data_IF_209810910260
#
_entry.id   IF_209810910260
#
_cell.length_a   1.000
_cell.length_b   1.000
_cell.length_c   1.000
_cell.angle_alpha   90.00
_cell.angle_beta   90.00
_cell.angle_gamma   90.00
#
_symmetry.space_group_name_H-M   'P 1'
#
loop_
_entity.id
_entity.type
_entity.pdbx_description
1 polymer ?
#
# COMPACT_ATOMS: atom_id res chain seq x y z
N UNK A 1 -15.16 7.36 6.95
CA UNK A 1 -14.09 8.32 7.02
C UNK A 1 -12.78 7.37 7.55
N UNK A 2 -11.81 7.60 6.86
CA UNK A 2 -11.01 6.74 5.78
C UNK A 2 -9.51 6.87 7.24
N UNK A 3 -10.06 5.81 8.35
CA UNK A 3 -9.22 5.87 9.24
C UNK A 3 -8.16 4.63 9.32
N UNK A 4 -8.73 3.61 8.39
CA UNK A 4 -7.78 2.42 8.22
C UNK A 4 -6.79 2.88 7.38
N UNK A 5 -7.24 3.66 5.94
CA UNK A 5 -6.07 4.40 5.14
C UNK A 5 -5.16 4.88 5.70
N UNK A 6 -5.24 5.84 6.67
CA UNK A 6 -4.28 6.59 7.50
C UNK A 6 -3.61 5.55 8.23
N UNK A 7 -3.77 4.60 8.84
CA UNK A 7 -3.51 3.80 9.66
C UNK A 7 -2.41 3.33 9.24
N UNK A 8 -3.07 2.64 8.16
CA UNK A 8 -2.30 1.46 6.88
C UNK A 8 -0.78 2.40 6.33
N UNK A 9 -1.41 3.84 5.96
CA UNK A 9 0.39 4.58 5.29
C UNK A 9 0.83 5.04 6.50
N UNK A 10 0.54 4.85 7.83
CA UNK A 10 1.32 5.55 8.88
C UNK A 10 2.13 4.16 9.02
N UNK A 11 1.42 2.49 8.96
CA UNK A 11 2.03 1.61 9.04
C UNK A 11 3.46 1.16 7.94
N UNK A 12 2.92 1.46 6.49
CA UNK A 12 3.75 1.25 5.66
C UNK A 12 4.81 2.76 5.91
N UNK A 13 4.80 4.11 6.00
CA UNK A 13 5.99 4.44 6.48
C UNK A 13 7.20 4.05 7.35
N UNK A 14 6.80 3.77 8.54
CA UNK A 14 7.31 2.91 9.62
C UNK A 14 7.72 1.72 9.81
N UNK A 15 7.03 0.60 8.86
CA UNK A 15 7.88 -0.50 8.11
C UNK A 15 9.04 -0.16 7.53
N UNK A 16 8.53 0.59 6.32
CA UNK A 16 9.99 0.75 5.35
C UNK A 16 10.93 1.71 5.92
N UNK A 17 10.70 2.68 6.74
CA UNK A 17 11.73 3.04 7.83
C UNK A 17 12.71 2.23 8.63
N UNK A 18 11.62 1.35 9.23
CA UNK A 18 12.85 0.43 9.65
C UNK A 18 13.10 -0.83 9.29
N UNK A 19 13.04 -1.13 8.32
CA UNK A 19 13.68 -2.16 6.96
C UNK A 19 15.23 -0.98 7.00
N UNK A 20 14.73 -0.30 5.85
CA UNK A 20 15.70 0.47 5.13
C UNK A 20 16.87 0.52 6.31
N UNK A 21 16.44 1.12 8.11
CA UNK A 21 17.69 1.45 9.12
C UNK A 21 18.27 -0.04 9.46
N UNK A 22 17.50 -0.83 9.26
CA UNK A 22 18.04 -2.87 9.32
C UNK A 22 19.20 -2.68 8.05
N UNK A 23 18.80 -2.19 7.66
CA UNK A 23 19.90 -2.26 6.06
C UNK A 23 20.83 -1.55 6.13
N UNK A 24 21.04 -0.33 6.53
CA UNK A 24 22.11 0.34 6.70
C UNK A 24 21.90 1.71 4.88
N UNK A 25 20.70 1.47 4.44
CA UNK A 25 19.93 2.14 3.25
C UNK A 25 19.61 3.27 3.47
N UNK A 26 19.08 4.25 2.48
CA UNK A 26 18.90 5.88 2.51
C UNK A 26 17.32 5.12 2.93
N UNK A 27 17.20 6.00 4.32
CA UNK A 27 15.73 5.44 4.84
C UNK A 27 14.53 6.35 3.99
N UNK A 28 15.19 7.28 3.95
CA UNK A 28 14.07 8.49 2.81
C UNK A 28 13.75 7.71 1.47
N UNK A 29 14.66 7.69 0.76
CA UNK A 29 14.63 7.04 -0.33
C UNK A 29 13.09 5.36 -0.52
N UNK A 30 13.64 4.59 0.28
CA UNK A 30 12.66 3.49 0.72
C UNK A 30 11.53 4.01 1.37
N UNK A 31 11.00 4.74 2.57
CA UNK A 31 9.90 5.43 2.56
C UNK A 31 8.84 6.18 1.81
N UNK A 32 9.72 7.00 0.65
CA UNK A 32 9.53 7.65 -0.86
C UNK A 32 8.60 6.40 -1.46
N UNK A 33 9.63 5.78 -1.84
CA UNK A 33 8.88 4.07 -2.74
C UNK A 33 7.93 3.16 -2.27
N UNK A 34 8.22 2.70 -0.76
CA UNK A 34 6.88 2.56 -0.06
C UNK A 34 5.63 3.32 -0.33
N UNK A 35 5.34 4.30 -0.26
CA UNK A 35 4.55 5.59 0.13
C UNK A 35 3.55 5.69 -1.68
N UNK A 36 4.70 5.82 -2.64
CA UNK A 36 4.50 5.88 -4.15
C UNK A 36 4.04 4.35 -4.17
N UNK A 37 4.14 3.56 -3.90
CA UNK A 37 3.69 2.00 -3.79
C UNK A 37 1.97 1.89 -3.71
N UNK A 38 2.20 2.14 -2.27
CA UNK A 38 0.52 2.55 -2.02
C UNK A 38 -0.21 3.37 -2.63
N UNK A 39 0.39 4.52 -3.04
CA UNK A 39 -0.74 5.65 -3.40
C UNK A 39 -0.78 5.31 -4.87
N UNK A 40 -0.40 4.71 -5.74
CA UNK A 40 -0.34 4.11 -7.10
C UNK A 40 -1.34 2.93 -7.05
N UNK A 41 -1.16 2.09 -6.08
CA UNK A 41 -2.17 0.74 -5.63
C UNK A 41 -3.36 1.22 -5.33
N UNK A 42 -3.57 2.36 -4.55
CA UNK A 42 -4.93 3.12 -3.90
C UNK A 42 -5.82 2.72 -4.66
N UNK A 43 -4.73 4.16 -6.04
CA UNK A 43 -5.57 4.76 -6.83
C UNK A 43 -6.13 3.63 -8.19
N UNK A 44 -5.36 2.89 -8.78
CA UNK A 44 -5.51 1.91 -9.17
C UNK A 44 -6.76 0.95 -9.04
N UNK A 45 -6.69 0.32 -7.84
CA UNK A 45 -8.01 -0.33 -7.00
C UNK A 45 -9.26 0.41 -6.99
N UNK A 46 -9.32 1.87 -6.46
CA UNK A 46 -9.58 2.96 -6.14
C UNK A 46 -10.69 3.04 -8.10
N UNK A 47 -9.85 3.57 -8.94
CA UNK A 47 -10.51 3.28 -9.97
C UNK A 47 -10.85 2.13 -11.16
N UNK A 48 -10.55 1.57 -10.74
CA UNK A 48 -11.09 0.00 -11.27
C UNK A 48 -12.32 -0.85 -10.76
N UNK A 49 -11.91 -1.27 -9.63
CA UNK A 49 -12.56 -1.66 -8.64
C UNK A 49 -13.41 -1.41 -7.74
N UNK A 50 -13.30 -0.11 -7.41
CA UNK A 50 -14.24 0.61 -6.13
C UNK A 50 -15.67 1.23 -7.28
N UNK A 51 -14.94 1.80 -8.68
CA UNK A 51 -15.72 2.37 -9.42
C UNK A 51 -16.77 1.28 -10.03
N UNK A 52 -16.72 0.49 -10.44
CA UNK A 52 -17.23 -0.84 -10.93
C UNK A 52 -18.31 -1.45 -9.79
N UNK A 53 -17.65 -1.53 -8.88
CA UNK A 53 -18.11 -2.95 -7.22
C UNK A 53 -19.37 -1.66 -6.93
N UNK A 54 -18.83 -0.26 -6.61
CA UNK A 54 -20.00 0.60 -6.02
C UNK A 54 -21.17 0.97 -6.48
N UNK A 55 -21.27 0.85 -8.02
CA UNK A 55 -22.28 1.27 -8.68
C UNK A 55 -23.75 0.10 -8.57
N UNK A 56 -23.05 -1.30 -8.45
CA UNK A 56 -23.44 -2.55 -8.01
C UNK A 56 -24.01 -3.01 -7.06
N UNK A 57 -23.65 -2.25 -6.40
CA UNK A 57 -23.43 -2.79 -4.76
C UNK A 57 -24.59 -1.20 -3.89
N UNK A 58 -24.75 0.13 -4.44
CA UNK A 58 -25.44 1.33 -4.26
C UNK A 58 -26.76 1.02 -3.60
N UNK A 59 -27.42 0.15 -3.32
CA UNK A 59 -28.70 0.03 -2.28
C UNK A 59 -28.08 -0.98 -0.62
N UNK A 60 -27.01 -1.15 -0.92
CA UNK A 60 -26.62 -1.78 0.36
C UNK A 60 -25.30 -1.46 1.05
N UNK A 61 -25.72 -0.68 2.51
CA UNK A 61 -24.79 -0.06 3.09
C UNK A 61 -23.75 -0.96 3.51
N UNK A 62 -23.89 -2.15 4.30
CA UNK A 62 -23.20 -2.88 4.31
C UNK A 62 -21.82 -3.46 3.38
N UNK A 63 -22.22 -3.49 2.29
CA UNK A 63 -21.25 -3.39 0.67
C UNK A 63 -20.69 -2.57 0.36
N UNK A 64 -21.27 -1.62 0.61
CA UNK A 64 -20.10 -0.17 0.27
C UNK A 64 -19.25 0.22 1.34
N UNK A 65 -19.62 -0.93 2.34
CA UNK A 65 -18.69 -0.47 3.87
C UNK A 65 -17.58 -1.15 3.06
N UNK A 66 -17.71 -2.34 3.08
CA UNK A 66 -16.75 -3.37 2.27
C UNK A 66 -15.88 -3.02 1.32
N UNK A 67 -16.22 -2.30 0.27
CA UNK A 67 -15.79 -2.30 -1.44
C UNK A 67 -15.10 -1.14 -1.01
N UNK A 68 -15.32 0.25 -0.10
CA UNK A 68 -13.99 1.51 0.22
C UNK A 68 -12.93 0.66 1.20
N UNK A 69 -12.79 -0.61 1.57
CA UNK A 69 -11.78 -1.47 2.42
C UNK A 69 -10.90 -1.84 1.32
N UNK A 70 -11.36 -2.23 0.16
CA UNK A 70 -10.63 -3.04 -0.80
C UNK A 70 -9.31 -2.43 -1.11
N UNK A 71 -9.30 -1.20 -1.55
CA UNK A 71 -8.27 -0.63 -2.00
C UNK A 71 -7.00 -0.32 -1.05
N UNK A 72 -7.58 -0.18 0.00
CA UNK A 72 -6.32 -0.07 1.59
C UNK A 72 -6.08 -1.18 1.35
N UNK A 73 -6.64 -2.57 1.93
CA UNK A 73 -5.74 -3.99 1.55
C UNK A 73 -4.87 -3.99 0.40
N UNK A 74 -5.58 -3.97 -0.94
CA UNK A 74 -5.05 -3.91 -2.15
C UNK A 74 -3.15 -3.54 -1.99
N UNK A 75 -3.43 -1.61 -1.48
CA UNK A 75 -2.03 -1.41 -1.29
C UNK A 75 -1.08 -1.90 -0.29
N UNK A 76 -1.84 -2.17 0.35
CA UNK A 76 -0.99 -3.09 1.35
C UNK A 76 -0.59 -4.27 1.03
N UNK A 77 -0.89 -5.08 0.24
CA UNK A 77 -0.32 -5.98 -0.38
C UNK A 77 0.89 -5.91 -1.30
N UNK A 78 0.50 -4.72 -2.08
CA UNK A 78 1.65 -4.01 -3.02
C UNK A 78 2.51 -3.35 -2.17
N UNK A 79 2.16 -2.70 -1.46
CA UNK A 79 4.01 -2.19 -0.72
C UNK A 79 4.43 -3.41 -0.05
N UNK A 80 3.83 -4.78 0.29
CA UNK A 80 4.51 -5.66 0.74
C UNK A 80 5.31 -6.28 -0.65
N UNK A 81 5.23 -6.43 -1.56
CA UNK A 81 5.86 -6.86 -2.60
C UNK A 81 6.84 -5.60 -3.41
N UNK A 82 6.27 -4.58 -3.09
CA UNK A 82 7.64 -3.35 -3.33
C UNK A 82 8.83 -3.69 -2.39
N UNK A 83 8.19 -3.57 -1.06
CA UNK A 83 9.80 -3.98 0.02
C UNK A 83 10.19 -5.42 -0.25
N UNK A 84 9.59 -6.64 -1.06
CA UNK A 84 10.46 -7.97 -1.01
C UNK A 84 11.16 -7.49 -2.20
N UNK A 85 10.60 -6.93 -3.05
CA UNK A 85 11.38 -6.24 -4.34
C UNK A 85 12.89 -5.41 -3.95
N UNK A 86 12.66 -4.50 -2.98
CA UNK A 86 13.63 -3.79 -2.68
C UNK A 86 14.79 -4.76 -1.71
N UNK A 87 14.05 -5.46 -1.01
CA UNK A 87 15.00 -6.55 -0.61
C UNK A 87 15.89 -7.49 -1.34
N UNK A 88 15.54 -7.91 -2.26
CA UNK A 88 15.59 -8.83 -3.43
C UNK A 88 17.10 -7.91 -4.12
N UNK A 89 16.77 -6.62 -4.50
CA UNK A 89 17.34 -5.88 -5.22
C UNK A 89 18.83 -5.40 -3.98
N UNK A 90 18.80 -5.43 -3.23
CA UNK A 90 19.73 -5.31 -2.56
C UNK A 90 20.74 -6.22 -2.11
N UNK A 91 20.12 -7.56 -1.95
CA UNK A 91 20.82 -9.12 -2.11
C UNK A 91 21.56 -9.11 -3.66
N UNK A 92 20.86 -8.52 -4.60
CA UNK A 92 21.80 -9.20 -6.10
C UNK A 92 22.81 -7.70 -5.41
N UNK A 93 22.33 -6.52 -5.28
CA UNK A 93 24.13 -5.66 -5.10
C UNK A 93 24.87 -6.15 -4.35
N UNK A 94 25.22 -6.70 -3.26
CA UNK A 94 26.20 -7.45 -2.49
C UNK A 94 27.25 -8.58 -2.76
N UNK A 95 26.47 -9.11 -3.51
CA UNK A 95 27.71 -9.75 -4.84
C UNK A 95 28.40 -9.34 -5.68
#
# INVERSE_FOLDING_TARGET
>A
MLFLAKAAGIAIIVWFYMTAKEKGESTIKWVVIGLMGYWIAWWAVKLTVVGALASLFAKNFTAIFIVTQIPALCAIGAAYLVRKKLLADLAEKTD
#
